data_IF_124637929735
#
_entry.id   IF_124637929735
#
_cell.length_a   1.000
_cell.length_b   1.000
_cell.length_c   1.000
_cell.angle_alpha   90.00
_cell.angle_beta   90.00
_cell.angle_gamma   90.00
#
_symmetry.space_group_name_H-M   'P 1'
#
loop_
_entity.id
_entity.type
_entity.pdbx_description
1 polymer ?
#
# COMPACT_ATOMS: atom_id res chain seq x y z
N UNK A 1 -30.26 16.57 0.06
CA UNK A 1 -28.95 17.01 -0.05
C UNK A 1 -27.84 15.74 -0.27
N UNK A 2 -26.95 15.66 -0.97
CA UNK A 2 -26.19 14.58 -0.92
C UNK A 2 -25.20 15.62 0.25
N UNK A 3 -24.32 14.82 1.25
CA UNK A 3 -23.56 16.10 2.39
C UNK A 3 -22.06 15.85 1.42
N UNK A 4 -21.62 16.60 2.08
CA UNK A 4 -20.02 16.71 0.88
C UNK A 4 -18.62 15.85 1.58
N UNK A 5 -18.81 14.63 0.91
CA UNK A 5 -17.97 13.73 1.20
C UNK A 5 -16.75 14.20 1.16
N UNK A 6 -15.92 14.01 2.24
CA UNK A 6 -14.16 14.23 1.63
C UNK A 6 -13.57 13.81 1.01
N UNK A 7 -12.92 13.81 -0.32
CA UNK A 7 -12.26 12.83 -1.30
C UNK A 7 -10.77 12.89 -0.91
N UNK A 8 -10.32 11.59 -1.14
CA UNK A 8 -8.93 12.25 -1.37
C UNK A 8 -7.96 12.22 -1.74
N UNK A 9 -8.51 13.13 -3.21
CA UNK A 9 -8.38 14.40 -3.72
C UNK A 9 -8.23 15.41 -2.79
N UNK A 10 -8.74 15.74 -1.63
CA UNK A 10 -8.66 17.04 -1.22
C UNK A 10 -7.77 16.75 0.27
N UNK A 11 -7.44 15.69 0.44
CA UNK A 11 -5.68 15.65 1.35
C UNK A 11 -4.41 15.91 0.72
N UNK A 12 -4.62 16.31 -0.56
CA UNK A 12 -3.61 16.46 -1.21
C UNK A 12 -2.73 15.36 -2.35
N UNK A 13 -1.82 15.77 -3.55
CA UNK A 13 -1.61 15.19 -4.19
C UNK A 13 -1.93 13.40 -4.66
N UNK A 14 -3.14 13.00 -4.76
CA UNK A 14 -3.33 11.81 -4.86
C UNK A 14 -2.80 11.46 -6.81
N UNK A 15 -1.84 10.40 -6.48
CA UNK A 15 -1.70 9.76 -7.79
C UNK A 15 -1.95 8.32 -7.97
N UNK A 16 -2.91 8.44 -8.95
CA UNK A 16 -3.51 7.06 -9.47
C UNK A 16 -2.64 6.78 -10.57
N UNK A 17 -1.94 5.63 -10.60
CA UNK A 17 -1.22 5.09 -11.80
C UNK A 17 -2.04 4.12 -12.37
N UNK A 18 -2.64 4.81 -13.54
CA UNK A 18 -3.25 3.76 -14.22
C UNK A 18 -1.77 2.61 -14.62
N UNK A 19 -2.59 1.27 -14.75
CA UNK A 19 -1.35 0.21 -15.40
C UNK A 19 -0.43 0.40 -16.31
N UNK A 20 0.78 0.01 -15.83
CA UNK A 20 1.59 -0.23 -16.14
C UNK A 20 1.80 -0.58 -17.60
N UNK A 21 2.05 -0.45 -18.72
CA UNK A 21 1.78 -0.34 -20.15
C UNK A 21 2.74 -1.67 -20.79
N UNK A 22 3.40 -2.64 -19.86
CA UNK A 22 3.54 -3.84 -20.88
C UNK A 22 3.19 -5.01 -20.03
N UNK A 23 1.85 -5.19 -20.31
CA UNK A 23 1.36 -6.74 -20.04
C UNK A 23 1.52 -7.74 -20.56
N UNK A 24 3.12 -8.57 -20.35
CA UNK A 24 3.67 -9.63 -21.14
C UNK A 24 2.71 -10.86 -21.07
N UNK A 25 2.71 -11.66 -21.89
CA UNK A 25 2.21 -13.00 -22.09
C UNK A 25 2.39 -14.05 -21.58
N UNK A 26 3.91 -13.27 -20.97
CA UNK A 26 4.66 -14.28 -19.49
C UNK A 26 3.69 -14.02 -18.10
N UNK A 27 3.12 -12.61 -18.18
CA UNK A 27 2.20 -12.63 -17.15
C UNK A 27 0.96 -13.33 -16.87
N UNK A 28 0.41 -13.53 -18.28
CA UNK A 28 -0.74 -14.45 -18.29
C UNK A 28 -0.50 -15.54 -18.36
N UNK A 29 0.37 -16.13 -18.49
CA UNK A 29 0.82 -17.80 -18.43
C UNK A 29 1.53 -18.15 -17.06
N UNK A 30 1.85 -16.93 -16.30
CA UNK A 30 2.13 -16.68 -15.05
C UNK A 30 0.95 -17.15 -14.29
N UNK A 31 -0.40 -16.68 -14.39
CA UNK A 31 -1.24 -16.33 -13.57
C UNK A 31 -2.03 -18.20 -14.09
N UNK A 32 -2.00 -18.50 -15.53
CA UNK A 32 -2.23 -19.85 -15.23
C UNK A 32 -1.47 -21.10 -14.73
N UNK A 33 -0.18 -20.42 -14.68
CA UNK A 33 0.41 -21.56 -13.64
C UNK A 33 0.69 -21.42 -12.38
N UNK A 34 0.12 -20.20 -11.53
CA UNK A 34 -0.12 -19.70 -10.55
C UNK A 34 -1.86 -20.55 -10.07
N UNK A 35 -2.76 -19.98 -10.82
CA UNK A 35 -3.77 -21.15 -10.88
C UNK A 35 -3.61 -22.33 -10.38
N UNK A 36 -3.15 -23.26 -10.93
CA UNK A 36 -2.78 -24.31 -11.23
C UNK A 36 -2.08 -25.07 -10.09
N UNK A 37 -1.21 -24.41 -10.04
CA UNK A 37 -0.17 -24.79 -9.12
C UNK A 37 -0.90 -24.78 -7.37
N UNK A 38 -1.80 -23.40 -7.27
CA UNK A 38 -3.21 -23.07 -5.89
C UNK A 38 -4.05 -24.17 -6.21
N UNK A 39 -4.86 -24.50 -7.29
CA UNK A 39 -5.79 -25.79 -7.24
C UNK A 39 -4.90 -27.36 -7.02
N UNK A 40 -3.35 -27.70 -7.10
CA UNK A 40 -3.16 -28.46 -7.14
C UNK A 40 -2.24 -28.47 -5.23
N UNK A 41 -2.28 -27.33 -4.62
CA UNK A 41 -2.34 -27.32 -2.94
C UNK A 41 -3.45 -26.72 -1.42
N UNK A 42 -4.44 -27.04 -2.96
CA UNK A 42 -5.73 -26.95 -2.02
C UNK A 42 -6.07 -28.36 -2.10
N UNK A 43 -5.91 -29.13 -2.99
CA UNK A 43 -6.14 -30.97 -3.36
C UNK A 43 -5.17 -31.05 -2.59
N UNK A 44 -4.18 -31.00 -2.38
CA UNK A 44 -3.52 -31.58 -0.89
C UNK A 44 -3.87 -31.20 0.68
N UNK A 45 -3.99 -30.06 0.30
CA UNK A 45 -4.75 -29.37 1.93
C UNK A 45 -5.83 -29.98 2.23
N UNK A 46 -6.57 -30.22 1.36
CA UNK A 46 -8.29 -31.54 1.36
C UNK A 46 -7.74 -32.49 2.02
N UNK A 47 -6.95 -33.00 1.29
CA UNK A 47 -6.41 -34.39 1.45
C UNK A 47 -5.80 -34.63 2.59
N UNK A 48 -4.94 -33.52 3.56
CA UNK A 48 -4.24 -32.98 4.82
C UNK A 48 -5.70 -33.52 5.63
N UNK A 49 -6.42 -32.46 5.72
CA UNK A 49 -7.55 -32.09 6.52
C UNK A 49 -8.50 -33.42 6.75
N UNK A 50 -8.49 -34.24 6.05
CA UNK A 50 -8.87 -35.70 5.85
C UNK A 50 -8.55 -36.76 7.03
N UNK A 51 -7.48 -36.66 6.54
CA UNK A 51 -6.17 -37.39 7.05
C UNK A 51 -6.24 -37.21 8.82
N UNK A 52 -6.24 -35.67 9.09
CA UNK A 52 -6.23 -34.88 10.15
C UNK A 52 -7.47 -35.56 11.25
N UNK A 53 -8.50 -35.58 10.11
CA UNK A 53 -9.87 -35.67 10.80
C UNK A 53 -10.25 -37.14 11.34
N UNK A 54 -9.03 -38.46 10.61
CA UNK A 54 -8.62 -39.56 11.46
C UNK A 54 -8.11 -39.54 12.88
N UNK A 55 -7.40 -38.86 12.75
CA UNK A 55 -6.53 -38.88 14.34
C UNK A 55 -6.55 -37.64 15.11
N UNK A 56 -7.17 -38.22 16.36
CA UNK A 56 -7.45 -36.70 17.13
C UNK A 56 -6.59 -36.17 18.52
N UNK A 57 -7.01 -35.27 19.15
CA UNK A 57 -6.31 -34.58 20.19
C UNK A 57 -5.58 -33.07 20.40
N UNK A 58 -5.89 -32.62 21.41
CA UNK A 58 -5.26 -32.03 22.17
C UNK A 58 -4.19 -31.04 22.47
N UNK A 59 -5.18 -29.54 22.33
CA UNK A 59 -3.94 -28.87 23.19
C UNK A 59 -3.12 -27.83 23.16
N UNK A 60 -3.48 -26.44 23.69
CA UNK A 60 -2.71 -25.33 23.85
C UNK A 60 -1.71 -25.12 24.72
N UNK A 61 -0.61 -23.97 25.12
CA UNK A 61 -0.37 -22.59 24.83
C UNK A 61 1.01 -22.72 24.35
N UNK A 62 1.49 -21.02 23.77
CA UNK A 62 1.10 -19.96 23.85
C UNK A 62 1.75 -19.25 24.60
N UNK A 63 2.54 -18.04 24.19
CA UNK A 63 3.57 -17.58 24.61
C UNK A 63 3.39 -15.88 24.80
N UNK A 64 4.33 -15.07 25.26
CA UNK A 64 4.63 -13.48 26.15
C UNK A 64 5.20 -12.54 25.00
N UNK A 65 5.10 -11.47 24.75
CA UNK A 65 6.36 -10.47 24.09
C UNK A 65 5.99 -8.83 24.51
N UNK A 66 7.35 -8.55 24.68
CA UNK A 66 7.69 -7.67 25.88
C UNK A 66 7.78 -6.27 24.78
N UNK A 67 7.68 -4.93 25.76
CA UNK A 67 7.87 -3.96 24.66
C UNK A 67 9.10 -3.39 24.29
N UNK A 68 8.97 -2.51 23.38
CA UNK A 68 10.29 -2.15 22.72
C UNK A 68 9.48 -0.59 22.60
N UNK A 69 10.70 0.88 22.62
CA UNK A 69 10.72 1.80 22.63
C UNK A 69 10.19 2.34 21.39
N UNK A 70 9.04 3.54 22.05
CA UNK A 70 8.80 4.40 20.84
C UNK A 70 10.22 5.55 20.03
N UNK A 71 10.40 5.92 19.14
CA UNK A 71 10.53 6.87 18.97
C UNK A 71 10.19 8.01 18.66
N UNK A 72 10.52 9.39 19.20
CA UNK A 72 10.07 10.71 18.72
C UNK A 72 9.32 11.15 17.24
N UNK A 73 8.14 11.40 17.12
CA UNK A 73 7.90 11.89 15.73
C UNK A 73 8.66 13.10 15.36
N UNK A 74 9.24 12.93 14.32
CA UNK A 74 9.58 14.02 13.32
C UNK A 74 8.87 15.17 13.51
N UNK A 75 9.43 16.44 13.39
CA UNK A 75 8.40 17.73 13.58
C UNK A 75 7.86 17.77 11.96
N UNK A 76 6.57 18.64 12.09
CA UNK A 76 5.78 18.99 10.90
C UNK A 76 6.82 19.88 10.06
N UNK A 77 7.24 19.36 8.63
CA UNK A 77 7.67 20.69 7.99
C UNK A 77 6.51 21.30 7.55
N UNK A 78 6.67 22.81 6.82
CA UNK A 78 5.94 23.45 6.46
C UNK A 78 4.56 22.98 5.52
N UNK A 79 3.48 22.81 5.67
CA UNK A 79 2.15 23.23 4.59
C UNK A 79 2.66 23.67 3.95
N UNK A 80 2.67 23.35 2.37
CA UNK A 80 2.84 24.76 1.65
C UNK A 80 1.40 25.36 1.48
N UNK A 81 1.37 26.77 1.97
CA UNK A 81 0.09 27.46 1.48
C UNK A 81 -0.42 27.78 0.30
N UNK A 82 0.10 26.70 -0.60
CA UNK A 82 -0.38 27.29 -2.61
C UNK A 82 -1.57 25.99 -2.45
N UNK A 83 -2.39 25.92 -4.06
CA UNK A 83 -3.00 25.88 -4.50
C UNK A 83 -2.53 23.88 -4.48
N UNK A 84 -3.25 22.97 -4.18
CA UNK A 84 -2.78 21.63 -4.74
C UNK A 84 -2.26 21.54 -6.16
N UNK A 85 -1.07 20.98 -6.24
CA UNK A 85 -0.80 21.13 -7.62
C UNK A 85 -1.32 19.10 -7.91
N UNK A 86 -1.55 18.84 -9.56
CA UNK A 86 -2.00 17.84 -9.85
C UNK A 86 -1.66 17.48 -11.15
N UNK A 87 -1.64 15.81 -11.09
CA UNK A 87 -1.01 15.09 -12.46
C UNK A 87 0.21 15.60 -12.97
N UNK A 88 0.84 16.06 -13.89
CA UNK A 88 2.09 16.55 -14.39
C UNK A 88 3.11 17.84 -14.03
N UNK A 89 1.71 18.73 -13.59
CA UNK A 89 2.56 20.04 -12.55
C UNK A 89 3.49 19.61 -11.46
N UNK A 90 2.29 18.17 -10.18
CA UNK A 90 3.09 17.82 -9.58
C UNK A 90 4.45 17.15 -9.73
N UNK A 91 4.19 16.44 -10.84
CA UNK A 91 5.39 15.46 -11.50
C UNK A 91 6.76 16.44 -12.03
N UNK A 92 6.22 17.85 -12.19
CA UNK A 92 7.53 18.56 -12.82
C UNK A 92 8.03 19.59 -11.67
N UNK A 93 7.52 19.32 -10.90
CA UNK A 93 7.70 20.28 -9.43
C UNK A 93 8.68 19.75 -8.35
N UNK A 94 8.19 18.46 -8.15
CA UNK A 94 9.27 17.29 -7.86
C UNK A 94 10.36 16.90 -8.73
N UNK A 95 10.68 17.64 -9.63
CA UNK A 95 12.13 17.34 -10.13
C UNK A 95 11.83 16.43 -11.54
N UNK A 96 10.96 16.13 -11.50
CA UNK A 96 10.75 14.97 -12.63
C UNK A 96 11.20 13.78 -12.80
N UNK A 97 11.46 12.78 -11.72
CA UNK A 97 12.14 11.60 -11.52
C UNK A 97 12.22 11.18 -12.23
N UNK A 98 12.92 9.96 -12.39
CA UNK A 98 13.79 8.98 -13.45
C UNK A 98 13.95 7.76 -12.86
N UNK A 99 14.34 7.76 -11.93
CA UNK A 99 14.71 6.27 -10.67
C UNK A 99 13.86 6.55 -9.71
N UNK A 100 13.19 5.70 -10.31
CA UNK A 100 11.60 5.85 -9.04
C UNK A 100 11.77 3.92 -8.13
N UNK A 101 12.09 4.12 -6.73
CA UNK A 101 11.82 2.65 -5.88
C UNK A 101 10.25 2.14 -6.65
N UNK A 102 10.38 1.17 -6.44
CA UNK A 102 9.15 0.52 -6.65
C UNK A 102 8.07 -0.14 -5.47
N UNK A 103 7.44 0.28 -4.86
CA UNK A 103 6.79 -0.35 -3.57
C UNK A 103 6.81 -1.36 -2.97
N UNK A 104 6.98 -2.03 -2.28
CA UNK A 104 7.52 -3.72 -2.25
C UNK A 104 7.47 -3.53 -0.58
N UNK A 105 6.61 -4.39 -0.08
CA UNK A 105 5.90 -5.03 0.88
C UNK A 105 7.58 -5.82 1.68
N UNK A 106 8.05 -5.31 2.84
CA UNK A 106 9.15 -6.02 3.65
C UNK A 106 10.49 -5.39 2.76
N UNK A 107 10.50 -4.65 2.17
CA UNK A 107 11.52 -4.33 1.42
C UNK A 107 12.17 -2.63 1.07
N UNK A 108 10.83 -1.77 0.62
CA UNK A 108 10.79 -0.31 0.82
C UNK A 108 10.64 -0.03 1.80
N UNK A 109 10.92 -0.16 3.20
CA UNK A 109 11.27 0.23 4.04
C UNK A 109 12.12 1.57 4.22
N UNK A 110 12.76 2.61 5.27
CA UNK A 110 12.88 3.76 5.52
C UNK A 110 14.79 3.36 5.02
N UNK A 111 15.07 2.59 5.62
CA UNK A 111 16.48 2.15 5.41
C UNK A 111 16.92 1.60 4.21
N UNK A 112 16.23 0.72 3.30
CA UNK A 112 16.49 0.59 1.76
C UNK A 112 15.78 1.88 0.86
N UNK A 113 15.51 3.13 1.33
CA UNK A 113 15.14 3.65 0.79
C UNK A 113 16.03 5.02 0.44
N UNK A 114 17.02 5.18 1.67
CA UNK A 114 18.19 5.56 1.94
C UNK A 114 19.30 5.29 1.07
N UNK A 115 18.89 4.19 1.55
CA UNK A 115 20.06 3.19 0.82
C UNK A 115 20.00 3.30 -0.80
N UNK A 116 19.35 3.79 -1.37
CA UNK A 116 19.20 3.29 -2.82
C UNK A 116 19.07 4.69 -3.17
N UNK A 117 18.86 5.98 -2.74
CA UNK A 117 18.99 7.23 -2.81
C UNK A 117 20.66 7.71 -2.53
N UNK A 118 21.52 6.96 -1.86
CA UNK A 118 22.91 6.80 -2.05
C UNK A 118 23.37 6.51 -3.58
N UNK A 119 22.34 5.86 -4.09
CA UNK A 119 22.97 4.96 -5.29
C UNK A 119 22.16 5.68 -6.66
N UNK A 120 21.28 7.43 -6.43
CA UNK A 120 20.68 7.75 -7.21
C UNK A 120 19.43 7.54 -7.50
N UNK A 121 18.13 7.12 -6.79
CA UNK A 121 17.19 7.14 -6.49
C UNK A 121 16.20 8.13 -6.43
N UNK A 122 15.87 8.73 -6.84
CA UNK A 122 15.18 10.16 -7.12
C UNK A 122 14.12 10.58 -6.92
N UNK A 123 13.36 8.89 -6.46
CA UNK A 123 12.05 9.10 -6.13
C UNK A 123 11.45 7.95 -4.99
N UNK A 124 11.12 8.05 -3.80
CA UNK A 124 10.88 6.84 -2.97
C UNK A 124 9.24 6.56 -3.17
N UNK A 125 8.70 5.76 -3.33
CA UNK A 125 7.91 4.83 -2.52
C UNK A 125 7.81 4.03 -1.20
N UNK A 126 7.28 4.25 -0.15
CA UNK A 126 6.64 3.47 0.95
C UNK A 126 6.28 1.93 0.35
N UNK A 127 6.47 0.57 1.40
CA UNK A 127 5.70 0.08 1.25
C UNK A 127 4.31 0.33 0.73
N UNK A 128 3.48 -1.00 0.35
CA UNK A 128 2.03 -1.14 0.63
C UNK A 128 1.44 -1.46 1.87
N UNK A 129 0.79 -0.23 2.44
CA UNK A 129 0.09 -0.25 3.52
C UNK A 129 -1.23 -0.89 3.14
N UNK A 130 -2.38 -1.46 4.16
CA UNK A 130 -3.56 -2.06 4.29
C UNK A 130 -4.24 -0.34 4.44
N UNK A 131 -5.07 0.05 4.19
CA UNK A 131 -5.86 1.66 4.80
C UNK A 131 -6.40 1.05 6.38
N UNK A 132 -7.29 0.26 6.46
CA UNK A 132 -8.27 -0.47 7.46
C UNK A 132 -6.81 -0.75 8.35
N UNK A 133 -5.67 -1.23 8.42
CA UNK A 133 -5.15 -1.69 9.57
C UNK A 133 -4.30 -0.40 9.69
N UNK A 134 -3.81 0.31 9.09
CA UNK A 134 -3.35 1.82 8.97
C UNK A 134 -4.09 2.86 10.06
N UNK A 135 -5.22 2.67 9.55
CA UNK A 135 -6.37 3.68 10.34
C UNK A 135 -6.61 2.87 11.60
N UNK A 136 -7.10 1.37 12.13
CA UNK A 136 -7.35 0.94 13.11
C UNK A 136 -6.58 0.78 14.44
N UNK A 137 -4.77 0.93 14.05
CA UNK A 137 -3.57 0.52 14.64
C UNK A 137 -2.85 1.18 15.07
N UNK A 138 -2.43 2.01 15.68
CA UNK A 138 -1.65 3.31 15.73
C UNK A 138 -0.13 1.93 15.69
N UNK A 139 -0.15 1.45 16.67
CA UNK A 139 1.41 0.21 16.83
C UNK A 139 1.73 -0.34 15.87
N UNK A 140 0.94 -0.48 14.73
CA UNK A 140 1.10 -1.23 13.23
C UNK A 140 1.57 0.02 12.80
N UNK A 141 1.16 1.31 12.85
CA UNK A 141 1.56 2.29 12.07
C UNK A 141 3.36 2.88 12.54
N UNK A 142 3.11 2.79 13.99
CA UNK A 142 4.74 2.77 14.24
C UNK A 142 6.01 1.79 13.98
N UNK A 143 5.19 0.42 13.89
CA UNK A 143 6.48 -0.78 13.26
C UNK A 143 6.27 -0.54 11.75
N UNK A 144 5.26 -0.16 10.95
CA UNK A 144 5.75 -0.11 9.38
C UNK A 144 5.80 1.12 8.48
N UNK A 145 5.93 2.17 9.12
CA UNK A 145 5.84 3.52 8.88
C UNK A 145 6.93 4.70 9.55
N UNK A 146 7.89 4.88 8.73
CA UNK A 146 8.86 5.45 9.01
C UNK A 146 9.39 6.46 7.91
N UNK A 147 9.67 7.97 8.13
CA UNK A 147 10.48 8.29 6.97
C UNK A 147 11.42 9.40 7.85
N UNK A 148 12.10 10.65 7.23
CA UNK A 148 12.97 11.66 7.25
C UNK A 148 13.67 13.03 6.41
N UNK A 149 13.83 13.76 6.87
CA UNK A 149 13.95 15.07 6.14
C UNK A 149 14.68 14.70 4.69
N UNK A 150 15.76 13.68 4.95
CA UNK A 150 16.31 13.36 3.42
C UNK A 150 15.71 12.23 2.51
N UNK A 151 14.65 11.71 2.83
CA UNK A 151 13.64 10.79 2.06
C UNK A 151 12.47 11.00 1.65
N UNK A 152 12.85 12.55 0.82
CA UNK A 152 11.95 13.79 0.12
C UNK A 152 12.83 13.61 -1.45
N UNK A 153 11.88 13.59 -2.46
CA UNK A 153 10.72 13.21 -2.20
C UNK A 153 9.94 11.69 -2.04
N UNK A 154 9.18 11.75 -1.78
CA UNK A 154 8.34 10.43 -0.88
C UNK A 154 7.17 10.16 -1.56
N UNK A 155 6.49 9.21 -1.66
CA UNK A 155 4.96 8.66 -2.03
C UNK A 155 4.73 7.64 -1.35
N UNK A 156 3.59 7.71 -0.57
CA UNK A 156 2.99 6.54 0.63
C UNK A 156 1.46 5.79 -0.14
N UNK A 157 2.28 4.56 -0.35
CA UNK A 157 1.35 3.72 -1.14
C UNK A 157 0.24 3.14 -0.27
N UNK A 158 -0.90 3.37 -0.48
CA UNK A 158 -2.22 2.95 0.47
C UNK A 158 -2.70 1.19 -0.67
N UNK A 159 -3.44 0.78 -0.12
CA UNK A 159 -4.49 -0.54 -0.30
C UNK A 159 -5.45 -0.47 0.53
N UNK A 160 -6.91 -0.44 -0.04
CA UNK A 160 -8.12 -0.65 0.53
C UNK A 160 -9.04 -0.24 -0.48
N UNK A 161 -10.35 -0.58 0.03
CA UNK A 161 -11.53 -0.29 -0.88
C UNK A 161 -12.96 0.22 -0.44
N UNK A 162 -12.49 1.46 0.46
CA UNK A 162 -13.56 2.12 1.12
C UNK A 162 -13.09 3.56 1.29
N UNK A 163 -13.77 4.31 0.21
CA UNK A 163 -12.93 5.79 0.41
C UNK A 163 -12.47 6.77 1.93
N UNK A 164 -13.55 6.39 2.25
CA UNK A 164 -13.30 7.33 3.89
C UNK A 164 -12.71 6.33 4.58
N UNK A 165 -12.31 5.10 4.64
CA UNK A 165 -11.02 5.12 5.22
C UNK A 165 -9.67 5.46 4.09
N UNK A 166 -9.81 5.60 3.16
CA UNK A 166 -8.34 5.71 2.13
C UNK A 166 -8.49 7.27 2.65
N UNK A 167 -9.02 8.13 2.94
CA UNK A 167 -9.23 9.63 3.09
C UNK A 167 -8.88 9.30 4.64
N UNK A 168 -8.90 8.92 5.39
CA UNK A 168 -8.44 8.85 7.11
C UNK A 168 -7.00 8.34 7.08
N UNK A 169 -6.61 7.09 5.77
CA UNK A 169 -5.47 6.57 5.75
C UNK A 169 -4.48 7.99 5.10
N UNK A 170 -4.99 8.92 4.44
CA UNK A 170 -4.08 9.68 3.57
C UNK A 170 -4.09 11.30 4.96
N UNK A 171 -5.21 11.32 5.61
CA UNK A 171 -4.65 12.48 6.64
C UNK A 171 -3.38 12.45 7.72
N UNK A 172 -3.81 11.14 7.98
CA UNK A 172 -2.66 10.37 9.15
C UNK A 172 -0.94 10.44 8.22
N UNK A 173 -0.92 10.46 7.03
CA UNK A 173 0.34 10.60 6.45
C UNK A 173 0.52 12.03 5.69
N UNK A 174 -0.34 12.87 6.23
CA UNK A 174 -0.42 14.47 5.80
C UNK A 174 1.17 15.56 6.52
N UNK A 175 1.80 15.71 5.35
CA UNK A 175 2.92 16.78 5.82
C UNK A 175 4.32 15.60 5.71
N UNK A 176 4.12 14.31 6.01
CA UNK A 176 5.00 13.73 6.42
C UNK A 176 5.36 12.87 4.90
N UNK A 177 4.93 12.96 3.53
CA UNK A 177 4.93 12.67 2.66
C UNK A 177 4.74 13.79 1.45
N UNK A 178 4.87 13.53 0.32
CA UNK A 178 5.00 14.64 -1.06
C UNK A 178 3.83 14.57 -1.71
N UNK A 179 2.96 13.01 -2.32
CA UNK A 179 2.03 12.38 -2.10
C UNK A 179 1.38 11.16 -1.70
N UNK A 180 0.34 11.23 -1.91
CA UNK A 180 -0.60 9.58 -2.00
C UNK A 180 -1.03 8.64 -3.26
N UNK A 181 -0.52 7.62 -2.98
CA UNK A 181 -0.78 6.43 -4.09
C UNK A 181 -1.67 5.63 -4.23
N UNK A 182 -2.80 4.93 -4.89
CA UNK A 182 -3.71 4.08 -4.70
C UNK A 182 -3.07 2.72 -5.29
N UNK A 183 -2.83 1.75 -4.60
CA UNK A 183 -2.58 0.53 -5.39
C UNK A 183 -3.64 -0.39 -6.26
N UNK A 184 -3.87 -0.16 -7.60
CA UNK A 184 -4.46 -0.46 -8.35
C UNK A 184 -4.18 -2.02 -9.06
N UNK A 185 -2.79 -2.59 -8.57
CA UNK A 185 -2.23 -3.68 -9.01
C UNK A 185 -1.48 -4.57 -8.38
N UNK A 186 -2.14 -5.02 -6.93
CA UNK A 186 -1.70 -6.11 -6.19
C UNK A 186 -2.53 -6.89 -6.98
N UNK A 187 -1.49 -8.18 -7.32
CA UNK A 187 -2.73 -9.65 -7.89
C UNK A 187 -3.12 -10.87 -6.98
N UNK A 188 -2.93 -10.53 -5.70
CA UNK A 188 -2.43 -11.75 -4.52
C UNK A 188 -3.93 -11.35 -4.06
N UNK A 189 -4.00 -13.24 -4.03
CA UNK A 189 -5.34 -13.81 -3.83
C UNK A 189 -5.97 -12.93 -2.53
N UNK A 190 -5.12 -12.23 -1.96
CA UNK A 190 -5.67 -11.87 -0.08
C UNK A 190 -6.35 -10.13 -0.83
N UNK A 191 -5.32 -9.59 -1.56
CA UNK A 191 -6.02 -8.10 -2.75
C UNK A 191 -7.46 -8.48 -3.20
N UNK A 192 -6.89 -9.69 -4.03
CA UNK A 192 -8.29 -9.82 -4.93
C UNK A 192 -9.83 -10.30 -3.78
N UNK A 193 -9.36 -10.99 -2.94
CA UNK A 193 -10.63 -11.62 -1.96
C UNK A 193 -10.86 -10.49 -1.14
N UNK A 194 -10.09 -9.35 -0.67
CA UNK A 194 -10.29 -8.02 -0.27
C UNK A 194 -11.28 -7.43 -0.75
N UNK A 195 -11.39 -7.08 -2.19
CA UNK A 195 -11.85 -6.36 -3.33
C UNK A 195 -10.62 -5.00 -3.38
N UNK A 196 -9.67 -5.00 -3.26
CA UNK A 196 -8.34 -4.05 -3.18
C UNK A 196 -7.44 -4.17 -4.48
N UNK A 197 -6.15 -3.57 -4.71
CA UNK A 197 -5.43 -3.87 -5.28
C UNK A 197 -6.09 -4.04 -6.78
N UNK A 198 -5.25 -5.02 -7.61
CA UNK A 198 -6.17 -5.74 -9.06
C UNK A 198 -7.56 -5.78 -9.47
N UNK A 199 -7.95 -6.22 -7.98
CA UNK A 199 -9.96 -6.38 -8.09
C UNK A 199 -10.46 -4.71 -8.37
N UNK A 200 -10.13 -3.74 -8.09
CA UNK A 200 -10.94 -2.38 -7.91
C UNK A 200 -10.72 -2.59 -9.99
N UNK A 201 -9.80 -2.67 -10.30
CA UNK A 201 -9.96 -2.46 -12.22
C UNK A 201 -11.03 -3.15 -12.44
N UNK A 202 -11.94 -3.78 -12.03
CA UNK A 202 -13.22 -4.38 -12.25
C UNK A 202 -14.43 -4.03 -12.34
N UNK A 203 -13.93 -2.51 -10.77
CA UNK A 203 -15.27 -1.73 -10.46
C UNK A 203 -14.48 -0.20 -10.74
N UNK A 204 -14.77 0.14 -12.00
CA UNK A 204 -14.33 1.76 -12.24
C UNK A 204 -14.98 3.19 -11.57
N UNK A 205 -16.55 2.27 -11.27
CA UNK A 205 -17.55 3.16 -10.18
C UNK A 205 -16.72 3.93 -8.82
N UNK A 206 -16.09 2.50 -8.35
CA UNK A 206 -15.09 2.23 -7.08
C UNK A 206 -14.21 3.20 -7.44
N UNK A 207 -13.20 2.99 -8.17
CA UNK A 207 -12.34 3.88 -8.53
C UNK A 207 -12.62 5.28 -8.47
N UNK A 208 -13.65 5.98 -9.08
CA UNK A 208 -13.89 7.11 -9.29
C UNK A 208 -14.24 7.89 -7.64
N UNK A 209 -14.84 6.94 -7.23
CA UNK A 209 -15.87 7.28 -5.33
C UNK A 209 -14.61 7.36 -4.47
N UNK A 210 -13.18 6.75 -5.08
CA UNK A 210 -12.24 7.15 -3.91
C UNK A 210 -11.11 8.22 -4.39
N UNK A 211 -11.04 8.69 -5.83
CA UNK A 211 -10.31 9.27 -6.29
C UNK A 211 -10.95 10.46 -6.35
N UNK A 212 -12.42 10.78 -6.04
CA UNK A 212 -12.93 12.28 -6.59
C UNK A 212 -13.28 12.59 -5.61
#
# INVERSE_FOLDING_TARGET
GIENGVSVSDVGCVLVRPRAVMADQACFENRKKLKKKKRKRDERRERADEVERTSGTCDLPGDKAEGHATPRAGSPCALTTGPALRGFDFFRAIGSPKYCIAPMVNQSELAFRMLCRRYGATLGYTPMFIAEQFVKCDRYVSMVFATCAGDRPNIVQFAGSDPQVLVEAARRVQGQCDAVDLNLGCPQDIALRGGYGAALMDDWSRVHDIVR
#
